data_IF_827777417180
#
_entry.id   IF_827777417180
#
_cell.length_a   1.000
_cell.length_b   1.000
_cell.length_c   1.000
_cell.angle_alpha   90.00
_cell.angle_beta   90.00
_cell.angle_gamma   90.00
#
_symmetry.space_group_name_H-M   'P 1'
#
loop_
_entity.id
_entity.type
_entity.pdbx_description
1 polymer ?
#
# COMPACT_ATOMS: atom_id res chain seq x y z
N UNK A 1 -32.44 -39.71 37.20
CA UNK A 1 -30.74 -40.36 37.10
C UNK A 1 -31.05 -40.49 35.55
N UNK A 2 -30.58 -40.00 33.92
CA UNK A 2 -30.42 -40.81 33.00
C UNK A 2 -30.37 -39.78 31.81
N UNK A 3 -29.33 -38.99 31.52
CA UNK A 3 -29.36 -38.41 30.36
C UNK A 3 -29.29 -39.11 29.04
N UNK A 4 -29.66 -38.91 28.17
CA UNK A 4 -29.39 -39.49 26.29
C UNK A 4 -28.16 -38.25 26.09
N UNK A 5 -27.59 -38.70 25.57
CA UNK A 5 -25.98 -37.89 25.42
C UNK A 5 -26.75 -38.38 23.78
N UNK A 6 -26.76 -36.89 23.15
CA UNK A 6 -27.18 -37.10 21.50
C UNK A 6 -25.40 -36.38 21.07
N UNK A 7 -24.72 -37.90 20.38
CA UNK A 7 -23.81 -38.20 19.91
C UNK A 7 -24.00 -37.01 18.60
N UNK A 8 -23.15 -35.71 18.35
CA UNK A 8 -23.42 -35.06 17.39
C UNK A 8 -22.57 -35.50 16.09
N UNK A 9 -22.80 -35.62 14.91
CA UNK A 9 -22.34 -35.77 13.36
C UNK A 9 -21.08 -35.48 13.66
N UNK A 10 -20.36 -36.99 13.52
CA UNK A 10 -18.86 -36.49 12.64
C UNK A 10 -19.33 -35.83 11.55
N UNK A 11 -18.84 -34.70 11.36
CA UNK A 11 -18.88 -33.92 9.63
C UNK A 11 -17.91 -34.81 8.78
N UNK A 12 -18.31 -35.18 8.11
CA UNK A 12 -17.46 -35.57 7.14
C UNK A 12 -16.68 -34.45 6.09
N UNK A 13 -15.43 -34.27 6.23
CA UNK A 13 -14.98 -33.43 6.02
C UNK A 13 -14.54 -33.89 4.41
N UNK A 14 -15.09 -33.54 3.12
CA UNK A 14 -14.40 -34.19 2.00
C UNK A 14 -13.06 -33.27 1.46
N UNK A 15 -11.97 -34.01 1.49
CA UNK A 15 -10.50 -33.62 0.96
C UNK A 15 -10.74 -32.61 0.08
N UNK A 16 -9.85 -31.34 0.25
CA UNK A 16 -10.23 -30.40 -0.68
C UNK A 16 -8.75 -30.50 -1.24
N UNK A 17 -8.82 -30.30 -2.79
CA UNK A 17 -7.56 -30.80 -3.40
C UNK A 17 -6.92 -29.26 -3.73
N UNK A 18 -5.78 -28.91 -3.93
CA UNK A 18 -5.10 -27.59 -3.88
C UNK A 18 -3.66 -28.18 -4.76
N UNK A 19 -3.13 -26.88 -5.87
CA UNK A 19 -2.27 -26.86 -6.80
C UNK A 19 -0.87 -26.27 -5.66
N UNK A 20 -0.02 -27.33 -5.27
CA UNK A 20 1.03 -26.78 -4.48
C UNK A 20 2.07 -25.66 -5.28
N UNK A 21 2.22 -24.41 -5.03
CA UNK A 21 2.97 -23.73 -6.23
C UNK A 21 4.33 -24.13 -6.03
N UNK A 22 5.11 -24.62 -5.33
CA UNK A 22 6.55 -25.05 -5.33
C UNK A 22 7.06 -26.41 -5.99
N UNK A 23 5.86 -27.42 -6.12
CA UNK A 23 6.04 -28.78 -7.14
C UNK A 23 5.82 -27.69 -8.47
N UNK A 24 4.49 -27.50 -8.52
CA UNK A 24 4.07 -26.71 -9.68
C UNK A 24 5.71 -25.53 -10.49
N UNK A 25 6.38 -24.92 -9.64
CA UNK A 25 7.58 -24.30 -10.14
C UNK A 25 8.81 -24.70 -10.38
N UNK A 26 8.75 -26.68 -9.70
CA UNK A 26 9.74 -27.33 -9.79
C UNK A 26 8.90 -28.43 -11.36
N UNK A 27 8.06 -28.00 -11.51
CA UNK A 27 7.59 -28.73 -12.45
C UNK A 27 7.88 -27.96 -13.61
N UNK A 28 7.54 -26.61 -13.79
CA UNK A 28 8.10 -25.61 -14.67
C UNK A 28 9.33 -25.77 -15.09
N UNK A 29 9.77 -25.41 -14.45
CA UNK A 29 11.96 -25.39 -13.92
C UNK A 29 11.98 -26.62 -14.69
N UNK A 30 11.66 -28.12 -14.45
CA UNK A 30 12.20 -29.48 -14.93
C UNK A 30 11.92 -29.41 -16.43
N UNK A 31 10.30 -28.97 -17.00
CA UNK A 31 9.88 -29.13 -18.37
C UNK A 31 10.89 -27.96 -19.21
N UNK A 32 11.19 -27.28 -18.61
CA UNK A 32 12.24 -25.96 -19.41
C UNK A 32 13.23 -26.46 -19.66
N UNK A 33 14.54 -27.19 -18.54
CA UNK A 33 15.21 -27.72 -18.89
C UNK A 33 15.29 -28.99 -19.41
N UNK A 34 14.75 -29.65 -19.22
CA UNK A 34 14.55 -30.53 -20.32
C UNK A 34 14.27 -30.55 -21.84
N UNK A 35 13.11 -29.52 -21.94
CA UNK A 35 13.27 -28.80 -23.30
C UNK A 35 14.50 -27.88 -23.64
N UNK A 36 15.30 -27.16 -23.00
CA UNK A 36 16.77 -26.87 -23.62
C UNK A 36 17.64 -27.57 -23.50
N UNK A 37 17.54 -29.12 -23.01
CA UNK A 37 18.75 -29.98 -23.20
C UNK A 37 18.50 -30.59 -24.78
N UNK A 38 17.29 -31.01 -24.94
CA UNK A 38 16.62 -31.56 -26.29
C UNK A 38 17.06 -30.42 -27.47
N UNK A 39 17.71 -29.08 -27.37
CA UNK A 39 17.60 -28.45 -28.43
C UNK A 39 18.89 -28.11 -28.69
N UNK A 40 19.44 -28.25 -29.90
CA UNK A 40 20.88 -28.02 -30.54
C UNK A 40 21.15 -26.51 -30.65
N UNK A 41 19.96 -25.67 -31.10
CA UNK A 41 20.19 -24.36 -31.58
C UNK A 41 19.42 -23.66 -30.83
N UNK A 42 20.72 -22.53 -30.27
CA UNK A 42 20.49 -21.78 -29.39
C UNK A 42 19.46 -20.87 -29.50
N UNK A 43 18.74 -20.86 -31.07
CA UNK A 43 17.55 -19.85 -30.98
C UNK A 43 16.23 -20.30 -30.22
N UNK A 44 16.31 -21.74 -30.22
CA UNK A 44 15.85 -22.46 -29.91
C UNK A 44 15.27 -23.10 -28.57
N UNK A 45 16.02 -22.71 -27.61
CA UNK A 45 16.20 -22.72 -26.41
C UNK A 45 15.06 -21.95 -25.91
N UNK A 46 14.68 -21.90 -24.18
CA UNK A 46 14.23 -20.75 -23.79
C UNK A 46 15.44 -20.33 -22.96
N UNK A 47 15.42 -18.87 -23.16
CA UNK A 47 16.59 -17.67 -22.34
C UNK A 47 15.37 -18.00 -21.19
N UNK A 48 16.11 -17.00 -20.27
CA UNK A 48 15.75 -16.59 -18.84
C UNK A 48 14.60 -15.79 -18.45
N UNK A 49 14.37 -14.85 -19.77
CA UNK A 49 13.48 -14.32 -19.99
C UNK A 49 11.63 -15.15 -20.29
N UNK A 50 12.12 -15.93 -20.90
CA UNK A 50 11.13 -16.89 -21.18
C UNK A 50 11.01 -17.69 -19.90
N UNK A 51 11.37 -17.77 -19.07
CA UNK A 51 11.88 -19.18 -17.89
C UNK A 51 10.84 -18.08 -17.36
N UNK A 52 11.43 -16.70 -16.49
CA UNK A 52 10.26 -15.54 -15.75
C UNK A 52 8.89 -15.30 -16.79
N UNK A 53 8.77 -15.39 -18.12
CA UNK A 53 7.39 -15.77 -18.32
C UNK A 53 6.57 -16.72 -17.95
N UNK A 54 6.81 -17.99 -17.93
CA UNK A 54 6.95 -19.54 -18.17
C UNK A 54 6.31 -19.28 -16.31
N UNK A 55 6.89 -18.64 -15.73
CA UNK A 55 6.49 -19.11 -14.22
C UNK A 55 5.57 -18.45 -13.94
N UNK A 56 5.16 -17.10 -14.47
CA UNK A 56 4.51 -15.86 -13.69
C UNK A 56 3.14 -16.67 -14.53
N UNK A 57 3.33 -17.43 -15.95
CA UNK A 57 1.87 -17.91 -16.07
C UNK A 57 1.74 -19.24 -15.40
N UNK A 58 2.65 -19.73 -14.87
CA UNK A 58 2.03 -20.73 -13.60
C UNK A 58 1.86 -20.46 -12.33
N UNK A 59 2.12 -19.17 -11.97
CA UNK A 59 1.81 -18.69 -10.81
C UNK A 59 0.35 -18.21 -10.66
N UNK A 60 0.12 -17.39 -11.90
CA UNK A 60 -0.95 -16.78 -11.89
C UNK A 60 -2.26 -18.02 -12.02
N UNK A 61 -1.74 -18.62 -13.27
CA UNK A 61 -3.18 -19.81 -13.32
C UNK A 61 -3.45 -20.81 -12.22
N UNK A 62 -2.11 -21.57 -11.56
CA UNK A 62 -2.42 -22.02 -10.37
C UNK A 62 -3.45 -21.25 -9.46
N UNK A 63 -2.96 -19.97 -8.91
CA UNK A 63 -4.08 -18.61 -8.33
C UNK A 63 -5.48 -18.72 -8.90
N UNK A 64 -5.79 -19.10 -10.35
CA UNK A 64 -7.32 -19.30 -10.93
C UNK A 64 -7.72 -20.11 -10.53
N UNK A 65 -6.99 -21.90 -10.87
CA UNK A 65 -7.15 -23.07 -10.29
C UNK A 65 -7.38 -23.06 -8.62
N UNK A 66 -7.07 -22.78 -7.74
CA UNK A 66 -7.27 -22.87 -6.24
C UNK A 66 -8.42 -22.35 -5.62
N UNK A 67 -8.69 -20.44 -6.81
CA UNK A 67 -10.05 -19.94 -6.46
C UNK A 67 -10.89 -21.16 -6.96
N UNK A 68 -11.03 -21.76 -8.19
CA UNK A 68 -12.62 -22.86 -8.59
C UNK A 68 -12.36 -23.73 -7.87
N UNK A 69 -11.65 -24.44 -7.05
CA UNK A 69 -11.40 -25.46 -6.13
C UNK A 69 -11.76 -24.77 -4.94
N UNK A 70 -11.82 -23.48 -4.47
CA UNK A 70 -11.83 -22.93 -3.42
C UNK A 70 -13.77 -23.11 -3.77
N UNK A 71 -13.67 -22.62 -4.43
CA UNK A 71 -15.44 -22.32 -5.05
C UNK A 71 -16.62 -23.77 -4.88
N UNK A 72 -15.66 -24.64 -4.96
CA UNK A 72 -16.11 -26.00 -4.93
C UNK A 72 -16.51 -26.81 -6.11
N UNK A 73 -15.90 -25.75 -7.62
CA UNK A 73 -15.68 -26.96 -8.63
C UNK A 73 -14.71 -28.09 -8.52
N UNK A 74 -15.46 -29.14 -9.61
CA UNK A 74 -14.81 -29.81 -9.51
C UNK A 74 -13.95 -30.07 -10.82
N UNK A 75 -12.65 -30.14 -10.50
CA UNK A 75 -11.46 -30.04 -11.98
C UNK A 75 -10.98 -31.16 -12.46
N UNK A 76 -12.14 -32.27 -13.47
CA UNK A 76 -11.65 -33.23 -14.06
C UNK A 76 -11.30 -33.12 -15.38
N UNK A 77 -11.23 -32.28 -15.83
CA UNK A 77 -10.49 -31.31 -16.70
C UNK A 77 -9.87 -30.21 -16.43
N UNK A 78 -8.60 -29.56 -16.93
CA UNK A 78 -7.93 -28.37 -16.07
C UNK A 78 -8.61 -27.48 -17.51
N UNK A 79 -9.14 -26.29 -17.25
CA UNK A 79 -9.55 -25.03 -17.34
C UNK A 79 -8.79 -24.53 -18.08
N UNK A 80 -9.43 -23.59 -19.50
CA UNK A 80 -8.14 -22.60 -19.65
C UNK A 80 -7.54 -21.39 -18.65
N UNK A 81 -6.57 -20.97 -19.00
CA UNK A 81 -6.15 -19.73 -18.24
C UNK A 81 -6.33 -18.31 -18.97
N UNK A 82 -7.31 -18.23 -18.31
CA UNK A 82 -8.19 -16.39 -18.91
C UNK A 82 -7.09 -15.40 -18.43
N UNK A 83 -6.63 -15.09 -19.71
CA UNK A 83 -6.19 -13.43 -19.02
C UNK A 83 -5.62 -12.40 -20.03
N UNK A 84 -5.18 -11.40 -20.38
CA UNK A 84 -4.80 -10.28 -21.10
C UNK A 84 -3.56 -10.19 -21.17
N UNK A 85 -2.75 -9.71 -22.34
CA UNK A 85 -1.56 -9.61 -23.16
C UNK A 85 -1.34 -8.36 -22.49
N UNK A 86 -2.29 -7.23 -22.20
CA UNK A 86 -1.53 -6.04 -21.53
C UNK A 86 -1.27 -6.19 -20.22
N UNK A 87 -2.57 -6.95 -19.11
CA UNK A 87 -1.91 -7.13 -17.97
C UNK A 87 -1.08 -8.14 -17.58
N UNK A 88 -0.54 -8.84 -18.30
CA UNK A 88 0.83 -9.81 -18.40
C UNK A 88 2.01 -9.13 -18.68
N UNK A 89 1.59 -7.79 -19.81
CA UNK A 89 2.95 -7.15 -20.05
C UNK A 89 3.25 -6.00 -18.64
N UNK A 90 2.09 -5.58 -18.31
CA UNK A 90 2.36 -4.82 -17.09
C UNK A 90 3.09 -4.96 -15.40
N UNK A 91 2.83 -6.70 -15.80
CA UNK A 91 2.81 -7.46 -14.41
C UNK A 91 4.38 -8.07 -14.50
N UNK A 92 4.77 -8.30 -15.77
CA UNK A 92 6.32 -8.47 -16.17
C UNK A 92 7.05 -7.14 -16.16
N UNK A 93 6.34 -6.04 -16.46
CA UNK A 93 7.46 -4.85 -16.47
C UNK A 93 7.73 -4.83 -17.92
N UNK A 94 7.18 -5.00 -19.09
CA UNK A 94 8.07 -5.21 -20.50
C UNK A 94 6.46 -5.03 -21.40
N UNK A 95 6.73 -4.94 -23.02
CA UNK A 95 5.31 -4.47 -24.35
C UNK A 95 4.80 -5.47 -24.01
N UNK A 96 3.59 -5.52 -24.70
CA UNK A 96 2.69 -5.87 -24.71
C UNK A 96 3.46 -7.55 -26.02
N UNK A 97 4.23 -6.69 -27.17
CA UNK A 97 4.68 -7.57 -28.26
C UNK A 97 5.75 -8.17 -27.57
N UNK A 98 6.32 -8.34 -26.39
CA UNK A 98 7.40 -8.50 -25.69
C UNK A 98 6.83 -10.15 -25.02
N UNK A 99 5.90 -9.96 -24.41
CA UNK A 99 4.65 -11.02 -24.05
C UNK A 99 4.25 -12.13 -24.84
N UNK A 100 3.92 -10.98 -25.98
CA UNK A 100 3.26 -11.73 -27.23
C UNK A 100 4.53 -12.76 -28.08
N UNK A 101 5.58 -12.41 -28.00
CA UNK A 101 6.97 -13.13 -28.47
C UNK A 101 7.29 -14.38 -27.37
N UNK A 102 7.05 -13.77 -25.89
CA UNK A 102 7.62 -14.95 -25.45
C UNK A 102 6.46 -16.47 -25.54
N UNK A 103 5.54 -15.83 -25.44
CA UNK A 103 4.41 -17.18 -25.79
C UNK A 103 4.32 -17.47 -26.95
N UNK A 104 4.69 -16.42 -27.69
CA UNK A 104 4.71 -17.58 -29.29
C UNK A 104 6.31 -18.92 -29.20
N UNK A 105 7.07 -18.22 -28.11
CA UNK A 105 8.19 -19.42 -28.01
C UNK A 105 7.79 -20.53 -27.28
N UNK A 106 7.32 -19.88 -25.80
CA UNK A 106 6.59 -21.35 -25.14
C UNK A 106 5.53 -22.08 -25.73
N UNK A 107 4.95 -21.15 -26.89
CA UNK A 107 3.89 -22.44 -27.37
C UNK A 107 4.71 -23.37 -28.32
N UNK A 108 5.87 -22.63 -28.99
CA UNK A 108 6.93 -24.06 -30.09
C UNK A 108 7.40 -24.51 -29.17
N UNK A 109 7.32 -24.34 -27.75
CA UNK A 109 8.33 -25.11 -26.51
C UNK A 109 7.28 -25.96 -26.42
N UNK A 110 6.02 -26.41 -26.31
CA UNK A 110 4.83 -27.57 -25.88
C UNK A 110 4.45 -27.18 -24.54
N UNK A 111 4.69 -25.63 -24.01
CA UNK A 111 4.20 -25.35 -22.77
C UNK A 111 3.00 -24.46 -22.45
N UNK A 112 2.94 -24.19 -23.92
CA UNK A 112 1.25 -23.48 -24.07
C UNK A 112 1.01 -24.81 -25.12
N UNK A 113 0.05 -25.43 -25.00
CA UNK A 113 -0.55 -26.41 -25.99
C UNK A 113 -1.56 -25.35 -26.94
N UNK A 114 -2.57 -24.56 -26.43
CA UNK A 114 -3.06 -23.56 -27.16
C UNK A 114 -3.39 -22.42 -26.56
N UNK A 115 -3.58 -21.43 -27.57
CA UNK A 115 -3.67 -20.04 -27.39
C UNK A 115 -5.45 -19.83 -28.39
N UNK A 116 -6.02 -19.69 -27.61
CA UNK A 116 -7.93 -19.24 -28.35
C UNK A 116 -8.02 -17.76 -27.76
N UNK A 117 -8.45 -16.79 -28.70
CA UNK A 117 -8.23 -15.15 -28.44
C UNK A 117 -9.61 -15.00 -28.75
N UNK A 118 -10.17 -14.14 -27.15
CA UNK A 118 -11.96 -14.24 -26.91
C UNK A 118 -12.19 -12.40 -27.29
N UNK A 119 -11.33 -12.01 -28.32
CA UNK A 119 -11.48 -10.67 -28.74
C UNK A 119 -11.56 -9.83 -27.46
N UNK A 120 -12.44 -9.18 -27.15
CA UNK A 120 -12.78 -7.92 -26.35
C UNK A 120 -12.06 -8.67 -24.77
N UNK A 121 -12.53 -10.04 -24.92
CA UNK A 121 -12.76 -10.79 -23.35
C UNK A 121 -11.17 -11.35 -22.71
N UNK A 122 -10.04 -11.03 -24.19
CA UNK A 122 -8.60 -11.50 -24.06
C UNK A 122 -8.60 -12.71 -24.63
N UNK A 123 -7.63 -13.16 -23.80
CA UNK A 123 -6.46 -14.51 -24.26
C UNK A 123 -6.87 -15.82 -23.60
N UNK A 124 -7.02 -16.93 -23.57
CA UNK A 124 -6.81 -18.24 -22.99
C UNK A 124 -6.14 -19.07 -23.75
N UNK A 125 -5.07 -19.46 -22.42
CA UNK A 125 -4.03 -20.42 -23.04
C UNK A 125 -4.53 -21.80 -22.00
N UNK A 126 -4.41 -22.33 -23.20
CA UNK A 126 -4.18 -24.24 -22.24
C UNK A 126 -2.77 -24.31 -22.06
N UNK A 127 -2.65 -25.06 -20.94
CA UNK A 127 -1.25 -24.77 -20.30
C UNK A 127 -0.93 -26.65 -20.37
N UNK A 128 0.28 -27.08 -21.07
CA UNK A 128 0.72 -28.32 -20.75
C UNK A 128 0.19 -29.07 -19.22
N UNK A 129 -0.56 -30.24 -19.62
CA UNK A 129 -0.46 -30.84 -18.53
C UNK A 129 0.08 -31.94 -17.91
N UNK A 130 1.65 -31.81 -18.31
CA UNK A 130 2.53 -32.46 -17.81
C UNK A 130 2.93 -31.41 -16.81
N UNK A 131 3.24 -30.36 -16.61
CA UNK A 131 3.18 -29.14 -15.62
C UNK A 131 2.77 -29.29 -14.47
N UNK A 132 1.22 -29.41 -14.80
CA UNK A 132 -0.01 -29.00 -13.82
C UNK A 132 -0.54 -29.90 -13.18
N UNK A 133 -0.50 -31.51 -13.78
CA UNK A 133 -1.00 -33.08 -13.37
C UNK A 133 -0.11 -33.57 -12.29
N UNK A 134 1.00 -33.16 -12.17
CA UNK A 134 1.73 -33.43 -10.64
C UNK A 134 1.49 -32.43 -9.59
N UNK A 135 0.90 -31.46 -10.08
CA UNK A 135 0.59 -30.18 -8.88
C UNK A 135 -0.62 -30.76 -8.09
N UNK A 136 -1.31 -31.75 -8.93
CA UNK A 136 -2.63 -32.25 -8.02
C UNK A 136 -2.55 -32.95 -6.46
N UNK A 137 -2.45 -32.00 -5.20
CA UNK A 137 -2.68 -32.81 -3.87
C UNK A 137 -4.00 -32.63 -3.46
N UNK A 138 -4.54 -33.89 -2.78
CA UNK A 138 -5.52 -34.45 -2.03
C UNK A 138 -5.00 -34.00 -0.54
N UNK A 139 -5.36 -33.07 0.02
CA UNK A 139 -5.03 -32.93 1.22
C UNK A 139 -6.45 -33.05 2.32
N UNK A 140 -5.92 -34.31 3.49
CA UNK A 140 -6.86 -34.34 4.54
C UNK A 140 -5.99 -33.33 5.12
N UNK A 141 -6.99 -32.23 5.79
CA UNK A 141 -6.15 -31.47 6.66
C UNK A 141 -6.70 -31.85 7.74
N UNK A 142 -5.53 -32.48 8.80
CA UNK A 142 -5.09 -32.79 9.78
C UNK A 142 -4.29 -31.78 10.58
N UNK A 143 -4.80 -30.87 11.30
CA UNK A 143 -4.84 -29.44 12.41
C UNK A 143 -3.33 -29.95 13.08
N UNK A 144 -3.00 -31.52 13.12
CA UNK A 144 -2.05 -31.61 14.07
C UNK A 144 -0.78 -31.58 13.49
N UNK A 145 -0.59 -31.96 12.05
CA UNK A 145 0.72 -31.93 11.21
C UNK A 145 1.20 -30.34 10.56
N UNK A 146 0.79 -29.08 11.04
CA UNK A 146 0.96 -28.35 10.58
C UNK A 146 1.87 -27.58 11.77
N UNK A 147 2.07 -28.17 12.76
CA UNK A 147 3.00 -27.84 14.03
C UNK A 147 4.03 -28.53 13.66
N UNK A 148 4.09 -29.31 13.04
CA UNK A 148 5.01 -30.39 12.73
C UNK A 148 6.36 -29.89 11.24
N UNK A 149 5.40 -28.85 10.74
CA UNK A 149 5.83 -29.04 9.67
C UNK A 149 6.52 -26.87 10.00
N UNK A 150 6.12 -26.14 10.72
CA UNK A 150 6.65 -25.30 11.59
C UNK A 150 8.06 -25.25 12.26
N UNK A 151 8.36 -26.53 13.21
CA UNK A 151 9.43 -26.98 13.65
C UNK A 151 10.42 -27.43 12.56
N UNK A 152 9.92 -28.32 11.55
CA UNK A 152 10.76 -27.83 10.11
C UNK A 152 11.60 -26.75 9.68
N UNK A 153 10.96 -26.17 9.54
CA UNK A 153 10.96 -24.28 9.61
C UNK A 153 12.08 -23.79 9.78
N UNK A 154 12.11 -23.84 11.32
CA UNK A 154 13.40 -23.57 12.29
C UNK A 154 14.48 -23.73 11.87
N UNK A 155 15.13 -25.04 11.82
CA UNK A 155 16.11 -25.53 11.30
C UNK A 155 16.80 -25.46 10.34
N UNK A 156 16.16 -24.56 9.07
CA UNK A 156 16.71 -24.19 8.12
C UNK A 156 17.09 -22.31 7.98
N UNK A 157 18.46 -22.36 8.35
CA UNK A 157 19.11 -21.08 8.42
C UNK A 157 18.95 -20.38 6.77
N UNK A 158 18.96 -18.99 7.12
CA UNK A 158 18.62 -17.52 6.22
C UNK A 158 17.45 -17.46 5.66
N UNK A 159 16.67 -16.90 6.09
CA UNK A 159 15.56 -15.87 5.29
C UNK A 159 15.51 -14.42 6.45
N UNK A 160 15.92 -13.77 5.06
CA UNK A 160 16.10 -12.36 5.93
C UNK A 160 14.81 -11.56 6.61
N UNK A 161 15.10 -11.23 7.28
CA UNK A 161 13.81 -10.80 8.42
C UNK A 161 13.30 -9.81 7.64
N UNK A 162 12.60 -9.26 8.22
CA UNK A 162 11.77 -7.67 8.09
C UNK A 162 12.83 -6.75 8.91
N UNK A 163 13.78 -6.48 8.14
CA UNK A 163 14.49 -5.11 8.95
C UNK A 163 14.18 -3.67 9.32
N UNK A 164 14.13 -3.16 10.00
CA UNK A 164 13.36 -1.85 10.21
C UNK A 164 14.52 -0.57 9.56
N UNK A 165 13.48 0.33 8.76
CA UNK A 165 13.87 1.44 8.10
C UNK A 165 14.83 2.09 8.88
N UNK A 166 15.97 1.91 8.52
CA UNK A 166 17.26 3.15 9.13
C UNK A 166 17.56 3.46 7.28
N UNK A 167 17.16 4.84 7.14
CA UNK A 167 17.92 5.56 5.95
C UNK A 167 17.97 7.14 7.15
N UNK A 168 19.18 7.05 7.49
CA UNK A 168 20.27 8.61 7.58
C UNK A 168 19.86 9.05 6.48
N UNK A 169 19.43 10.23 6.13
CA UNK A 169 19.02 10.99 4.90
C UNK A 169 21.03 11.25 4.48
N UNK A 170 21.73 10.75 3.91
CA UNK A 170 22.52 10.92 2.82
C UNK A 170 22.03 12.24 1.81
N UNK A 171 21.64 13.44 2.70
CA UNK A 171 21.79 14.64 2.54
C UNK A 171 23.06 14.63 0.61
N UNK A 172 22.47 14.44 0.10
CA UNK A 172 23.41 14.65 -1.20
C UNK A 172 24.03 16.39 -0.88
N UNK A 173 24.98 16.20 -0.18
CA UNK A 173 25.71 17.70 -0.93
C UNK A 173 25.86 18.19 -2.03
N UNK A 174 24.97 19.43 -2.58
CA UNK A 174 24.80 20.34 -3.53
C UNK A 174 25.61 20.70 -3.89
N UNK A 175 27.13 20.21 -4.29
CA UNK A 175 28.13 20.27 -4.82
C UNK A 175 27.71 21.63 -5.73
N UNK A 176 27.15 21.47 -6.70
CA UNK A 176 26.21 22.75 -7.59
C UNK A 176 25.97 24.18 -7.74
N UNK A 177 26.99 24.89 -6.34
CA UNK A 177 26.44 26.33 -6.33
C UNK A 177 27.50 27.30 -6.34
N UNK A 178 28.57 27.35 -7.53
CA UNK A 178 29.61 27.54 -7.66
C UNK A 178 30.18 27.56 -9.18
N UNK A 179 28.87 28.19 -9.97
CA UNK A 179 29.19 28.54 -11.81
C UNK A 179 27.73 29.46 -11.77
N UNK A 180 27.45 30.73 -11.81
CA UNK A 180 27.57 31.63 -12.47
C UNK A 180 27.96 32.74 -11.59
N UNK A 181 28.70 33.82 -11.24
CA UNK A 181 28.53 35.43 -10.97
C UNK A 181 30.00 35.68 -11.20
N UNK A 182 29.59 36.17 -12.61
CA UNK A 182 30.59 37.36 -13.13
C UNK A 182 29.82 37.93 -14.36
N UNK A 183 29.52 39.27 -13.19
CA UNK A 183 29.19 40.13 -15.18
C UNK A 183 30.28 40.51 -15.84
N UNK A 184 30.10 40.99 -17.35
CA UNK A 184 30.42 41.57 -17.85
C UNK A 184 29.76 41.74 -19.55
N UNK A 185 28.98 42.73 -19.51
CA UNK A 185 29.22 44.05 -20.90
C UNK A 185 29.49 43.08 -22.12
N UNK A 186 28.48 43.47 -22.90
CA UNK A 186 28.90 43.53 -24.72
C UNK A 186 29.87 44.23 -25.10
N UNK A 187 30.40 43.38 -25.99
CA UNK A 187 30.74 43.92 -27.49
C UNK A 187 30.87 43.42 -28.47
N UNK A 188 30.58 43.47 -29.76
CA UNK A 188 30.82 42.34 -31.37
C UNK A 188 31.37 43.34 -32.13
N UNK A 189 31.80 42.68 -33.00
CA UNK A 189 32.86 41.67 -33.68
C UNK A 189 33.95 42.00 -34.40
N UNK A 190 35.13 41.43 -35.23
CA UNK A 190 34.73 40.78 -35.71
C UNK A 190 35.85 39.01 -35.80
N UNK A 191 35.47 38.05 -36.66
CA UNK A 191 35.92 36.77 -37.72
C UNK A 191 37.41 36.35 -36.80
N UNK A 192 37.08 35.03 -36.78
CA UNK A 192 37.80 34.00 -38.29
C UNK A 192 38.07 32.62 -37.04
N UNK A 193 37.45 31.70 -37.72
CA UNK A 193 38.16 30.06 -37.81
C UNK A 193 38.00 29.38 -36.14
N UNK A 194 37.10 28.42 -36.78
CA UNK A 194 36.74 27.32 -36.19
C UNK A 194 37.16 26.33 -35.28
N UNK A 195 37.07 25.37 -34.53
CA UNK A 195 37.31 24.11 -33.92
C UNK A 195 36.17 23.78 -33.59
N UNK A 196 35.47 22.24 -34.32
CA UNK A 196 35.22 20.95 -33.31
C UNK A 196 34.07 20.43 -33.25
N UNK A 197 33.48 19.32 -34.15
CA UNK A 197 32.50 18.90 -33.30
C UNK A 197 32.60 17.02 -33.63
N UNK A 198 32.00 16.41 -32.74
CA UNK A 198 32.51 15.05 -32.59
C UNK A 198 30.36 14.28 -32.50
N UNK A 199 30.74 13.61 -33.28
CA UNK A 199 28.91 12.77 -33.98
C UNK A 199 28.56 11.80 -32.24
N UNK A 200 27.27 11.96 -31.95
CA UNK A 200 26.02 11.59 -31.45
C UNK A 200 25.01 10.94 -32.65
N UNK A 201 25.11 9.81 -32.81
CA UNK A 201 23.93 8.96 -33.59
C UNK A 201 23.42 8.20 -32.84
N UNK A 202 21.64 8.12 -32.20
CA UNK A 202 20.41 8.94 -32.88
C UNK A 202 19.31 8.76 -32.20
N UNK A 203 18.56 9.76 -32.03
CA UNK A 203 17.42 9.53 -30.98
C UNK A 203 16.49 10.21 -31.75
N UNK A 204 15.23 9.66 -32.26
CA UNK A 204 14.24 10.44 -33.05
C UNK A 204 14.22 9.63 -34.56
N UNK A 205 12.89 9.17 -34.97
CA UNK A 205 12.33 8.92 -35.87
C UNK A 205 10.91 8.36 -35.79
N UNK A 206 9.98 9.40 -35.75
CA UNK A 206 8.12 9.17 -35.91
C UNK A 206 7.02 10.17 -35.79
N UNK A 207 7.44 11.16 -36.42
CA UNK A 207 6.07 11.92 -37.18
C UNK A 207 6.46 12.44 -38.16
N UNK A 208 5.69 11.71 -39.32
CA UNK A 208 4.63 12.36 -40.62
C UNK A 208 4.37 11.11 -41.28
N UNK A 209 2.95 11.42 -41.79
CA UNK A 209 2.37 11.13 -42.54
C UNK A 209 0.57 11.29 -42.36
N UNK A 210 0.69 13.00 -43.12
CA UNK A 210 -0.51 13.37 -43.17
C UNK A 210 -0.26 13.32 -45.22
N UNK A 211 -1.65 12.75 -45.42
CA UNK A 211 -1.86 13.60 -46.90
C UNK A 211 -3.51 13.91 -46.95
N UNK A 212 -3.53 15.03 -47.92
CA UNK A 212 -4.51 15.88 -48.01
C UNK A 212 -6.23 15.20 -48.45
N UNK A 213 -7.04 16.03 -47.89
CA UNK A 213 -8.13 16.14 -48.63
C UNK A 213 -9.12 17.14 -48.60
N UNK A 214 -9.04 18.60 -49.34
CA UNK A 214 -10.03 19.58 -49.73
C UNK A 214 -10.87 19.74 -49.18
N UNK A 215 -11.21 21.17 -48.83
CA UNK A 215 -12.40 21.95 -48.90
C UNK A 215 -13.52 22.09 -48.14
N UNK A 216 -13.70 23.39 -47.33
CA UNK A 216 -14.53 24.38 -47.38
C UNK A 216 -14.54 25.82 -46.66
N UNK A 217 -15.15 26.69 -47.02
CA UNK A 217 -14.53 28.28 -46.21
C UNK A 217 -15.80 27.80 -45.64
N UNK A 218 -16.39 28.45 -44.45
CA UNK A 218 -17.04 30.35 -44.22
C UNK A 218 -16.20 30.48 -42.78
N UNK A 219 -16.07 31.76 -42.60
CA UNK A 219 -16.25 32.60 -42.36
C UNK A 219 -17.29 33.60 -41.05
N UNK A 220 -17.13 34.38 -40.25
CA UNK A 220 -18.17 35.05 -39.19
C UNK A 220 -17.54 34.20 -37.86
N UNK A 221 -17.02 34.96 -36.96
CA UNK A 221 -17.00 35.92 -36.51
C UNK A 221 -18.00 36.62 -35.78
N UNK A 222 -18.00 36.91 -34.19
CA UNK A 222 -18.88 37.73 -33.46
C UNK A 222 -18.53 37.02 -32.21
N UNK A 223 -18.36 38.42 -31.41
CA UNK A 223 -18.45 38.13 -29.47
C UNK A 223 -19.86 38.84 -29.45
N UNK A 224 -20.02 38.47 -27.54
CA UNK A 224 -20.88 39.42 -27.26
C UNK A 224 -22.19 38.43 -26.59
N UNK A 225 -22.56 38.54 -25.27
CA UNK A 225 -22.58 39.11 -23.83
C UNK A 225 -23.92 38.51 -23.36
N UNK A 226 -24.09 38.49 -21.66
CA UNK A 226 -24.24 38.68 -20.86
C UNK A 226 -26.23 37.66 -21.16
N UNK A 227 -26.85 37.37 -20.04
CA UNK A 227 -27.30 37.91 -18.55
C UNK A 227 -27.93 36.38 -17.81
N UNK A 228 -28.07 36.69 -16.55
CA UNK A 228 -28.77 35.90 -15.78
C UNK A 228 -30.16 36.30 -16.01
N UNK A 229 -31.29 35.20 -15.39
CA UNK A 229 -32.31 35.35 -14.63
C UNK A 229 -32.95 34.30 -14.47
N UNK A 230 -32.97 33.37 -12.99
CA UNK A 230 -34.12 33.02 -11.99
C UNK A 230 -35.75 33.25 -12.73
N UNK A 231 -36.45 32.14 -13.03
CA UNK A 231 -37.44 32.45 -12.41
C UNK A 231 -38.08 30.77 -12.03
N UNK A 232 -39.11 31.18 -11.09
CA UNK A 232 -39.55 30.15 -10.29
C UNK A 232 -41.25 30.45 -11.04
N UNK A 233 -41.84 28.94 -11.18
CA UNK A 233 -43.61 28.75 -11.39
C UNK A 233 -44.19 27.49 -12.39
N UNK A 234 -44.45 27.25 -10.50
CA UNK A 234 -45.15 26.08 -10.88
C UNK A 234 -46.59 26.26 -11.27
N UNK A 235 -47.43 24.69 -10.88
CA UNK A 235 -49.29 24.81 -11.02
C UNK A 235 -49.19 24.09 -12.46
N UNK A 236 -50.43 22.79 -12.17
CA UNK A 236 -51.18 21.81 -11.08
C UNK A 236 -51.98 21.12 -12.32
N UNK A 237 -52.22 20.49 -11.37
CA UNK A 237 -54.31 19.51 -11.67
C UNK A 237 -53.74 18.36 -11.95
N UNK A 238 -54.30 17.46 -10.94
CA UNK A 238 -55.69 17.12 -10.38
C UNK A 238 -55.56 15.53 -10.77
N UNK A 239 -56.38 14.44 -10.17
CA UNK A 239 -57.57 14.32 -9.11
C UNK A 239 -57.04 12.97 -8.50
N UNK A 240 -57.54 12.34 -7.66
CA UNK A 240 -58.64 12.61 -6.11
C UNK A 240 -58.63 11.60 -5.33
N UNK A 241 -59.11 11.77 -4.12
CA UNK A 241 -59.66 11.19 -2.93
C UNK A 241 -59.65 9.79 -3.02
N UNK A 242 -59.72 9.79 -1.46
CA UNK A 242 -61.15 9.78 -0.40
C UNK A 242 -60.28 9.52 0.98
N UNK A 243 -60.92 10.19 1.89
CA UNK A 243 -60.42 10.78 3.39
C UNK A 243 -60.90 9.61 4.15
N UNK A 244 -60.66 9.45 5.91
CA UNK A 244 -61.43 9.90 6.73
C UNK A 244 -60.73 10.01 7.81
N UNK A 245 -61.59 11.18 8.72
CA UNK A 245 -60.39 11.83 9.88
C UNK A 245 -61.72 11.88 10.98
N UNK A 246 -60.88 11.19 12.14
CA UNK A 246 -61.89 11.38 13.47
C UNK A 246 -60.87 12.09 14.86
N UNK A 247 -61.08 12.67 15.32
CA UNK A 247 -60.20 13.66 16.60
C UNK A 247 -61.10 13.31 18.00
N UNK A 248 -60.59 13.08 18.80
CA UNK A 248 -60.58 13.78 19.85
C UNK A 248 -59.95 13.58 20.95
N UNK A 249 -59.63 14.31 21.83
CA UNK A 249 -58.66 15.04 23.04
C UNK A 249 -59.68 15.20 24.07
N UNK A 250 -59.08 14.85 25.18
CA UNK A 250 -59.57 14.95 26.38
C UNK A 250 -57.84 14.84 27.65
N UNK A 251 -58.63 15.53 28.96
CA UNK A 251 -57.21 16.19 29.71
C UNK A 251 -57.17 15.46 30.86
N UNK A 252 -56.24 15.45 31.58
CA UNK A 252 -55.20 15.95 32.66
C UNK A 252 -55.94 14.57 33.82
N UNK A 253 -54.80 14.21 34.14
CA UNK A 253 -54.63 14.19 36.24
C UNK A 253 -53.14 14.11 36.31
N UNK A 254 -52.64 15.00 36.78
CA UNK A 254 -51.32 15.17 37.26
C UNK A 254 -50.62 14.26 38.78
N UNK A 255 -49.69 14.31 38.84
CA UNK A 255 -48.22 14.55 39.52
C UNK A 255 -47.41 12.88 39.96
N UNK A 256 -45.98 12.52 40.27
CA UNK A 256 -45.63 13.64 39.84
C UNK A 256 -44.48 12.82 39.68
N UNK A 257 -43.14 13.18 39.23
CA UNK A 257 -41.60 13.42 39.66
C UNK A 257 -40.93 12.21 39.48
N UNK A 258 -40.64 11.39 38.04
CA UNK A 258 -39.51 10.68 37.54
C UNK A 258 -38.78 11.97 37.15
N UNK A 259 -38.00 12.55 37.13
CA UNK A 259 -37.11 12.68 36.92
C UNK A 259 -36.64 12.48 35.45
N UNK A 260 -36.25 12.79 34.03
CA UNK A 260 -35.85 11.92 33.09
C UNK A 260 -34.28 12.03 33.84
N UNK A 261 -33.69 11.21 34.27
CA UNK A 261 -32.32 10.11 34.26
C UNK A 261 -31.74 10.81 33.10
N UNK A 262 -31.37 11.94 33.30
CA UNK A 262 -29.98 12.22 32.55
C UNK A 262 -29.25 10.66 32.58
N UNK A 263 -29.56 10.27 31.65
CA UNK A 263 -28.16 8.86 32.05
C UNK A 263 -26.75 9.22 31.07
N UNK A 264 -26.13 9.63 31.90
CA UNK A 264 -24.85 10.17 31.71
C UNK A 264 -23.99 9.07 30.92
N UNK A 265 -23.82 9.67 29.90
CA UNK A 265 -23.72 8.52 28.46
C UNK A 265 -22.01 8.08 29.00
N UNK A 266 -22.26 7.21 29.47
CA UNK A 266 -21.19 6.35 29.91
C UNK A 266 -19.67 6.57 28.73
N UNK A 267 -18.64 7.39 29.47
CA UNK A 267 -17.45 7.48 28.30
C UNK A 267 -16.64 6.41 27.95
N UNK A 268 -17.38 4.79 28.36
CA UNK A 268 -16.89 3.59 28.12
C UNK A 268 -17.45 3.37 27.03
N UNK A 269 -16.86 3.27 25.50
CA UNK A 269 -17.22 2.32 24.25
C UNK A 269 -18.28 1.30 24.31
N UNK A 270 -19.34 1.52 23.84
CA UNK A 270 -20.17 0.19 23.32
C UNK A 270 -19.01 -0.77 22.30
N UNK A 271 -19.57 -2.13 22.37
CA UNK A 271 -18.90 -2.64 21.66
C UNK A 271 -19.50 -2.81 19.71
N UNK A 272 -20.71 -1.93 19.69
CA UNK A 272 -20.79 -1.30 18.28
C UNK A 272 -19.72 -0.46 18.12
N UNK A 273 -19.45 0.38 18.81
CA UNK A 273 -18.55 1.48 18.36
C UNK A 273 -17.05 0.98 18.19
N UNK A 274 -17.08 -0.36 18.91
CA UNK A 274 -15.75 -1.04 19.08
C UNK A 274 -14.98 -2.04 17.35
N UNK A 275 -16.19 -2.57 17.21
CA UNK A 275 -16.49 -3.45 16.06
C UNK A 275 -16.11 -2.03 14.59
N UNK A 276 -17.14 -1.00 14.89
CA UNK A 276 -17.19 0.18 13.84
C UNK A 276 -15.50 0.40 13.41
N UNK A 277 -14.91 0.34 14.57
CA UNK A 277 -13.37 1.04 14.22
C UNK A 277 -12.35 -0.10 13.89
N UNK A 278 -12.89 -1.48 13.99
CA UNK A 278 -12.28 -2.94 13.41
C UNK A 278 -12.65 -3.09 11.87
N UNK A 279 -13.66 -2.59 11.43
CA UNK A 279 -14.55 -2.57 10.69
C UNK A 279 -14.39 -1.30 9.47
N UNK A 280 -13.94 0.26 9.93
CA UNK A 280 -12.83 1.31 9.73
C UNK A 280 -11.33 0.92 9.12
N UNK A 281 -11.14 0.42 10.55
CA UNK A 281 -9.01 0.06 10.26
C UNK A 281 -8.79 -1.16 9.27
N UNK A 282 -9.98 -2.23 8.57
CA UNK A 282 -9.65 -3.33 7.84
C UNK A 282 -10.57 -2.47 6.56
N UNK A 283 -11.54 -1.43 6.17
CA UNK A 283 -11.45 -0.61 4.96
C UNK A 283 -9.93 0.00 4.38
N UNK A 284 -10.13 0.92 5.91
CA UNK A 284 -8.52 1.76 5.38
C UNK A 284 -7.78 1.04 4.36
N UNK A 285 -7.11 -0.64 5.64
CA UNK A 285 -6.32 -1.06 5.03
C UNK A 285 -6.30 -2.17 4.27
N UNK A 286 -7.22 -2.11 3.56
CA UNK A 286 -7.99 -2.91 2.10
C UNK A 286 -7.59 -1.92 0.68
N UNK A 287 -8.06 -1.12 0.86
CA UNK A 287 -7.62 0.58 0.09
C UNK A 287 -6.14 0.31 -0.15
N UNK A 288 -5.32 0.43 0.59
CA UNK A 288 -3.98 1.13 0.59
C UNK A 288 -2.86 -0.50 0.44
N UNK A 289 -3.72 -1.24 0.98
CA UNK A 289 -2.41 -2.67 0.74
C UNK A 289 -2.84 -3.58 -0.27
N UNK A 290 -4.17 -3.41 -0.15
CA UNK A 290 -4.97 -4.59 -1.12
C UNK A 290 -6.34 -4.14 -1.96
N UNK A 291 -5.83 -3.15 -2.90
CA UNK A 291 -6.79 -2.50 -3.83
C UNK A 291 -7.90 -3.41 -4.24
N UNK A 292 -7.04 -4.52 -5.40
CA UNK A 292 -7.21 -5.20 -6.38
C UNK A 292 -8.41 -6.64 -5.31
N UNK A 293 -7.95 -6.74 -4.40
CA UNK A 293 -8.69 -7.92 -3.91
C UNK A 293 -9.96 -7.65 -3.54
N UNK A 294 -10.86 -8.76 -3.92
CA UNK A 294 -12.25 -9.25 -4.12
C UNK A 294 -11.83 -10.17 -2.79
N UNK A 295 -12.78 -10.18 -1.75
CA UNK A 295 -13.04 -10.96 -0.90
C UNK A 295 -14.66 -11.40 -0.91
N UNK A 296 -15.01 -12.67 -0.43
CA UNK A 296 -16.08 -12.99 0.10
C UNK A 296 -16.59 -12.65 1.69
N UNK A 297 -17.96 -12.76 1.75
CA UNK A 297 -18.02 -12.22 3.19
C UNK A 297 -17.39 -13.34 3.94
N UNK A 298 -17.58 -14.25 4.01
CA UNK A 298 -16.87 -14.89 5.00
C UNK A 298 -15.61 -14.69 5.23
N UNK A 299 -15.04 -14.68 4.28
CA UNK A 299 -13.36 -14.40 4.17
C UNK A 299 -13.12 -13.01 4.66
N UNK A 300 -14.28 -11.88 4.83
CA UNK A 300 -14.07 -10.45 5.21
C UNK A 300 -14.63 -10.28 6.73
N UNK A 301 -15.23 -11.37 7.35
CA UNK A 301 -15.53 -11.86 8.19
C UNK A 301 -14.29 -12.54 9.57
N UNK A 302 -13.56 -13.02 8.34
CA UNK A 302 -12.82 -14.08 9.42
C UNK A 302 -11.37 -12.94 9.87
N UNK A 303 -11.20 -12.14 8.04
CA UNK A 303 -10.16 -11.08 8.39
C UNK A 303 -10.43 -9.82 9.79
N UNK A 304 -11.48 -9.74 9.97
CA UNK A 304 -12.20 -8.51 10.95
C UNK A 304 -11.90 -9.26 12.58
N UNK A 305 -12.16 -10.76 12.11
CA UNK A 305 -11.75 -11.39 13.94
C UNK A 305 -10.69 -10.98 14.08
N UNK A 306 -9.65 -11.52 12.74
CA UNK A 306 -8.01 -11.60 13.11
C UNK A 306 -7.79 -10.11 13.82
N UNK A 307 -8.15 -9.45 13.10
CA UNK A 307 -7.70 -7.64 12.98
C UNK A 307 -8.36 -7.61 14.53
N UNK A 308 -9.44 -7.93 15.06
CA UNK A 308 -10.02 -7.72 16.51
C UNK A 308 -9.13 -8.36 17.49
N UNK A 309 -8.75 -9.61 16.99
CA UNK A 309 -7.46 -10.45 17.94
C UNK A 309 -6.51 -10.00 18.19
N UNK A 310 -5.68 -9.48 16.87
CA UNK A 310 -4.34 -9.22 17.10
C UNK A 310 -4.50 -7.87 17.14
N UNK A 311 -4.89 -7.48 16.61
CA UNK A 311 -4.69 -5.52 16.52
C UNK A 311 -4.84 -4.55 17.90
N UNK A 312 -6.13 -5.26 18.07
CA UNK A 312 -7.10 -4.66 19.17
C UNK A 312 -7.09 -5.38 20.42
N UNK A 313 -6.14 -6.64 20.00
CA UNK A 313 -6.34 -7.20 21.69
C UNK A 313 -6.96 -7.91 22.02
N UNK A 314 -8.90 -8.55 21.24
CA UNK A 314 -9.86 -8.39 21.76
C UNK A 314 -10.42 -7.40 22.52
N UNK A 315 -9.71 -5.98 22.80
CA UNK A 315 -10.50 -5.27 23.20
C UNK A 315 -9.92 -5.30 24.98
N UNK A 316 -9.31 -6.46 25.18
CA UNK A 316 -8.94 -7.10 26.66
C UNK A 316 -8.91 -6.07 27.75
N UNK A 317 -9.19 -4.74 27.37
CA UNK A 317 -8.93 -3.67 28.24
C UNK A 317 -10.26 -2.88 28.30
N UNK A 318 -11.08 -2.97 27.44
CA UNK A 318 -12.59 -2.96 27.78
C UNK A 318 -13.35 -2.46 29.12
N UNK A 319 -13.37 -1.04 29.32
CA UNK A 319 -13.35 -0.57 30.77
C UNK A 319 -12.56 0.26 30.87
N UNK A 320 -11.31 -0.05 30.68
CA UNK A 320 -10.00 1.21 31.03
C UNK A 320 -9.67 2.09 30.38
N UNK A 321 -10.18 2.11 28.75
CA UNK A 321 -9.91 3.00 28.33
C UNK A 321 -10.78 3.62 27.16
N UNK A 322 -11.07 5.07 27.47
CA UNK A 322 -11.79 6.08 27.03
C UNK A 322 -11.88 6.38 25.63
N UNK A 323 -13.24 6.29 24.64
CA UNK A 323 -13.44 6.53 23.13
C UNK A 323 -11.93 7.12 22.53
N UNK A 324 -11.74 8.20 23.39
CA UNK A 324 -9.99 9.14 22.80
C UNK A 324 -9.09 7.87 22.92
N UNK A 325 -8.77 6.82 23.40
CA UNK A 325 -7.45 6.34 23.59
C UNK A 325 -7.80 5.38 22.44
N UNK A 326 -9.19 4.94 22.75
CA UNK A 326 -9.29 3.91 21.10
C UNK A 326 -9.15 4.78 19.88
N UNK A 327 -9.43 5.98 19.47
CA UNK A 327 -9.48 6.36 18.60
C UNK A 327 -7.72 6.93 18.11
N UNK A 328 -7.33 7.10 19.31
CA UNK A 328 -5.44 8.16 19.02
C UNK A 328 -4.72 6.47 18.70
N UNK A 329 -5.50 5.22 19.20
CA UNK A 329 -4.68 4.06 18.65
C UNK A 329 -4.83 4.00 17.21
N UNK A 330 -6.21 3.72 17.23
CA UNK A 330 -6.75 3.63 15.64
C UNK A 330 -5.47 4.53 14.44
N UNK A 331 -5.74 5.68 14.86
CA UNK A 331 -4.23 6.24 14.30
C UNK A 331 -2.72 5.83 14.23
N UNK A 332 -2.80 5.21 15.46
CA UNK A 332 -1.30 4.60 15.34
C UNK A 332 -1.47 3.29 14.10
N UNK A 333 -2.20 2.73 14.51
CA UNK A 333 -2.45 2.04 13.37
C UNK A 333 -2.78 1.95 11.53
N UNK A 334 -3.35 2.90 11.62
CA UNK A 334 -3.12 3.82 10.36
C UNK A 334 -2.11 4.18 9.63
N UNK A 335 -1.24 4.86 10.64
CA UNK A 335 -0.02 5.08 10.52
C UNK A 335 0.86 3.97 10.19
N UNK A 336 0.75 2.77 10.64
CA UNK A 336 1.87 1.95 10.41
C UNK A 336 1.31 1.53 9.03
N UNK A 337 0.02 1.54 8.47
CA UNK A 337 -0.35 0.60 7.45
C UNK A 337 -0.06 1.35 5.97
N UNK A 338 0.05 2.94 6.52
CA UNK A 338 0.67 3.88 5.43
C UNK A 338 2.81 3.59 5.62
N UNK A 339 3.07 3.29 6.34
CA UNK A 339 4.34 3.09 6.53
C UNK A 339 4.30 1.99 5.93
N UNK A 340 3.71 0.84 5.62
CA UNK A 340 3.98 -0.33 4.97
C UNK A 340 3.90 -0.18 3.49
N UNK A 341 2.77 0.31 3.11
CA UNK A 341 2.36 1.09 1.49
C UNK A 341 3.63 1.82 1.37
N UNK A 342 4.44 2.78 1.98
CA UNK A 342 5.91 3.28 1.50
C UNK A 342 7.17 2.60 1.37
N UNK A 343 6.17 1.66 2.17
CA UNK A 343 7.73 0.05 2.15
C UNK A 343 7.53 -0.33 0.81
N UNK A 344 6.77 -0.93 0.75
CA UNK A 344 6.25 -1.65 -1.02
C UNK A 344 6.35 -1.03 -2.21
N UNK A 345 6.07 0.65 -2.19
CA UNK A 345 5.92 1.60 -3.24
C UNK A 345 7.90 1.65 -3.62
N UNK A 346 8.95 1.48 -2.64
CA UNK A 346 10.06 1.88 -2.82
C UNK A 346 10.68 0.37 -3.55
N UNK A 347 9.88 -0.35 -3.75
CA UNK A 347 10.56 -1.41 -4.53
C UNK A 347 9.55 -2.84 -5.14
N UNK A 348 9.55 -3.02 -6.15
CA UNK A 348 8.45 -3.84 -6.82
C UNK A 348 8.56 -5.26 -6.13
N UNK A 349 9.35 -5.63 -5.95
CA UNK A 349 10.15 -7.24 -5.33
C UNK A 349 9.53 -6.84 -4.00
N UNK A 350 9.05 -5.93 -3.48
CA UNK A 350 8.27 -6.20 -1.85
C UNK A 350 7.23 -7.09 -2.15
N UNK A 351 6.58 -7.68 -1.21
CA UNK A 351 5.40 -8.16 -1.09
C UNK A 351 4.75 -8.01 0.35
N UNK A 352 4.10 -8.24 0.29
CA UNK A 352 2.57 -8.45 1.81
C UNK A 352 2.41 -9.73 1.67
N UNK A 353 1.80 -10.20 3.01
CA UNK A 353 1.24 -11.53 3.15
C UNK A 353 -0.35 -11.03 2.55
N UNK A 354 -0.92 -12.24 1.97
CA UNK A 354 -2.13 -12.05 2.29
C UNK A 354 -2.82 -11.45 4.18
N UNK A 355 -4.08 -10.89 3.65
CA UNK A 355 -4.59 -10.59 4.92
C UNK A 355 -4.98 -11.45 6.25
N UNK A 356 -5.54 -12.61 5.79
CA UNK A 356 -5.60 -13.81 6.73
C UNK A 356 -4.25 -14.31 7.69
N UNK A 357 -3.29 -14.32 6.66
CA UNK A 357 -1.42 -14.17 7.23
C UNK A 357 -1.45 -12.96 8.34
N UNK A 358 -1.26 -12.38 7.35
CA UNK A 358 -0.95 -10.68 7.84
C UNK A 358 -0.97 -10.53 9.29
N UNK A 359 -2.36 -10.58 9.18
CA UNK A 359 -3.01 -10.09 10.85
C UNK A 359 -3.36 -11.13 11.56
N UNK A 360 -2.80 -12.40 11.30
CA UNK A 360 -2.82 -13.86 11.58
C UNK A 360 -2.05 -13.08 12.90
N UNK A 361 -2.78 -13.64 14.25
CA UNK A 361 -1.64 -12.91 15.91
C UNK A 361 -0.52 -13.51 16.03
N UNK A 362 -0.40 -14.98 15.05
CA UNK A 362 0.60 -15.85 15.39
C UNK A 362 1.52 -15.95 14.02
N UNK A 363 1.77 -14.96 13.21
CA UNK A 363 2.49 -14.17 12.29
C UNK A 363 3.49 -13.19 13.12
N UNK A 364 4.84 -14.53 13.13
CA UNK A 364 6.04 -13.48 14.41
C UNK A 364 7.08 -13.12 13.54
N UNK A 365 6.78 -13.14 12.07
CA UNK A 365 7.88 -13.01 10.97
C UNK A 365 7.59 -11.90 10.28
N UNK A 366 6.29 -12.08 9.66
CA UNK A 366 5.93 -11.11 8.30
C UNK A 366 4.81 -10.25 8.49
N UNK A 367 3.98 -10.47 9.83
CA UNK A 367 2.90 -9.81 10.51
C UNK A 367 2.79 -8.57 10.84
N UNK A 368 1.16 -7.66 10.66
CA UNK A 368 1.70 -6.37 11.05
C UNK A 368 1.96 -6.06 12.61
N UNK A 369 1.63 -7.13 13.48
CA UNK A 369 2.61 -7.06 14.58
C UNK A 369 3.76 -6.46 14.89
N UNK A 370 4.58 -7.20 13.98
CA UNK A 370 6.39 -6.22 13.93
C UNK A 370 6.08 -5.00 13.20
N UNK A 371 5.47 -4.44 12.54
CA UNK A 371 5.10 -2.66 12.40
C UNK A 371 5.06 -1.28 13.45
N UNK A 372 4.85 -2.58 15.06
CA UNK A 372 5.08 -1.77 15.77
C UNK A 372 6.69 -1.08 16.33
N UNK A 373 7.02 -1.62 16.32
CA UNK A 373 8.86 -1.71 16.43
C UNK A 373 9.56 -0.92 15.32
N UNK A 374 8.76 -1.10 14.08
CA UNK A 374 9.20 -0.10 12.89
C UNK A 374 8.50 1.89 13.07
N UNK A 375 7.25 1.47 13.87
CA UNK A 375 6.43 2.68 14.18
C UNK A 375 7.30 3.57 15.09
N UNK A 376 7.58 2.91 16.44
CA UNK A 376 9.05 3.42 17.27
C UNK A 376 9.78 4.23 17.12
N UNK A 377 10.74 3.44 16.11
CA UNK A 377 11.90 3.81 15.47
C UNK A 377 11.67 4.65 14.89
N UNK A 378 10.18 4.90 14.02
CA UNK A 378 10.16 6.31 13.21
C UNK A 378 10.09 7.59 14.14
N UNK A 379 9.35 7.25 15.08
CA UNK A 379 8.80 8.62 15.56
C UNK A 379 10.10 9.16 16.55
N UNK A 380 10.89 8.11 17.16
CA UNK A 380 12.08 8.11 17.59
C UNK A 380 12.93 9.18 16.49
N UNK A 381 13.17 8.65 15.48
CA UNK A 381 13.98 9.35 14.62
C UNK A 381 13.14 10.41 14.13
N UNK A 382 11.97 10.78 13.71
CA UNK A 382 11.59 12.06 13.73
C UNK A 382 11.52 13.31 14.63
N UNK A 383 11.61 12.83 16.03
CA UNK A 383 12.04 13.76 17.39
C UNK A 383 12.91 13.75 17.50
N UNK A 384 14.15 12.79 17.26
CA UNK A 384 15.88 13.08 17.18
C UNK A 384 15.34 14.44 15.94
N UNK A 385 15.27 14.24 14.97
CA UNK A 385 15.47 15.27 13.19
C UNK A 385 14.99 16.93 14.05
N UNK A 386 13.77 16.37 14.46
CA UNK A 386 12.74 17.91 14.98
C UNK A 386 13.94 18.41 15.48
N UNK A 387 14.60 17.64 16.76
CA UNK A 387 15.38 18.14 18.19
C UNK A 387 16.72 18.63 17.16
N UNK A 388 17.51 17.99 16.62
CA UNK A 388 18.22 18.67 15.87
C UNK A 388 17.95 20.13 15.15
N UNK A 389 17.21 19.99 14.73
CA UNK A 389 16.76 21.45 13.38
C UNK A 389 16.36 22.73 14.44
N UNK A 390 16.08 22.33 16.20
CA UNK A 390 15.66 23.09 16.69
C UNK A 390 17.07 23.49 17.06
N UNK A 391 17.98 22.73 17.57
CA UNK A 391 19.40 23.48 18.02
C UNK A 391 19.89 23.87 17.26
N UNK A 392 19.86 23.46 15.98
CA UNK A 392 20.66 24.31 14.87
C UNK A 392 20.48 25.47 14.67
N UNK A 393 19.20 25.60 14.87
CA UNK A 393 18.29 26.98 14.77
C UNK A 393 18.78 28.16 15.80
N UNK A 394 18.88 27.42 17.12
CA UNK A 394 19.34 28.06 18.33
C UNK A 394 20.76 28.59 18.10
N UNK A 395 21.61 27.52 17.53
CA UNK A 395 23.12 27.51 17.20
C UNK A 395 23.15 28.84 16.27
N UNK A 396 22.26 29.36 15.15
CA UNK A 396 22.73 30.22 14.23
C UNK A 396 22.18 31.34 14.80
N UNK A 397 20.76 31.67 15.56
CA UNK A 397 20.21 32.57 15.89
C UNK A 397 22.03 33.08 17.47
N UNK A 398 22.27 32.77 17.72
CA UNK A 398 23.53 32.79 18.93
C UNK A 398 24.54 33.16 17.84
N UNK A 399 25.07 32.51 16.55
CA UNK A 399 26.20 33.15 15.53
C UNK A 399 25.60 34.25 15.10
N UNK A 400 24.62 34.46 14.75
CA UNK A 400 24.63 35.99 13.77
C UNK A 400 24.55 37.00 14.98
N UNK A 401 23.61 36.82 15.96
CA UNK A 401 23.93 37.42 17.11
C UNK A 401 25.45 38.19 17.54
N UNK A 402 26.42 36.81 17.85
CA UNK A 402 27.95 37.31 18.05
C UNK A 402 28.29 38.59 16.79
N UNK A 403 27.78 38.07 16.11
CA UNK A 403 28.14 38.91 14.42
C UNK A 403 27.45 40.72 14.57
N UNK A 404 26.47 40.88 15.88
CA UNK A 404 25.79 41.75 15.33
C UNK A 404 24.77 42.00 14.48
N UNK A 405 24.16 40.88 13.60
CA UNK A 405 23.64 40.47 12.95
C UNK A 405 21.79 39.53 13.75
N UNK A 406 20.94 39.33 12.26
CA UNK A 406 20.07 38.37 12.51
C UNK A 406 18.53 39.12 13.43
N UNK A 407 17.74 38.86 13.75
CA UNK A 407 16.75 39.08 14.49
C UNK A 407 16.62 39.68 15.38
N UNK A 408 17.50 39.26 16.25
CA UNK A 408 17.95 38.91 17.59
C UNK A 408 19.02 39.96 18.35
N UNK A 409 19.37 40.85 17.44
CA UNK A 409 20.49 42.06 17.18
C UNK A 409 20.35 42.97 18.45
N UNK A 410 19.77 43.37 18.59
CA UNK A 410 18.98 44.70 19.74
C UNK A 410 18.67 43.95 20.91
N UNK A 411 18.73 42.58 21.34
CA UNK A 411 18.11 41.99 22.22
C UNK A 411 19.68 41.62 23.36
N UNK A 412 19.40 41.37 24.62
CA UNK A 412 20.86 41.56 25.50
C UNK A 412 20.90 39.97 25.36
N UNK A 413 22.46 39.26 25.49
CA UNK A 413 22.37 37.90 25.58
C UNK A 413 21.46 37.04 26.75
N UNK A 414 20.87 37.56 27.72
CA UNK A 414 20.18 37.04 28.39
C UNK A 414 18.85 36.68 28.05
N UNK A 415 18.01 37.99 27.31
CA UNK A 415 17.02 38.31 26.78
C UNK A 415 17.01 36.97 25.40
N UNK A 416 17.98 36.84 24.83
CA UNK A 416 17.90 35.39 23.59
C UNK A 416 18.06 34.28 24.16
N UNK A 417 19.17 34.01 25.14
CA UNK A 417 18.46 32.67 26.35
C UNK A 417 17.53 32.47 26.58
N UNK A 418 16.41 33.63 27.35
CA UNK A 418 15.29 33.28 27.86
C UNK A 418 14.39 32.99 26.53
N UNK A 419 14.04 33.90 25.62
CA UNK A 419 13.39 33.32 24.23
C UNK A 419 13.39 32.39 23.64
N UNK A 420 14.58 31.66 23.62
CA UNK A 420 15.31 30.45 23.18
C UNK A 420 14.41 29.51 24.51
N UNK A 421 14.94 29.40 25.31
CA UNK A 421 14.67 28.67 26.42
C UNK A 421 13.38 28.23 26.44
N UNK A 422 12.51 29.48 26.81
CA UNK A 422 10.65 29.37 27.15
C UNK A 422 10.15 28.51 25.34
N UNK A 423 10.95 29.01 24.12
CA UNK A 423 10.34 27.95 23.31
C UNK A 423 10.80 26.77 23.13
N UNK A 424 12.01 25.99 23.83
CA UNK A 424 11.89 24.97 23.73
C UNK A 424 11.50 23.75 24.97
N UNK A 425 11.13 24.63 25.98
CA UNK A 425 10.45 24.15 27.10
C UNK A 425 9.19 23.96 26.97
N UNK A 426 8.41 24.74 25.91
CA UNK A 426 6.94 24.26 25.46
C UNK A 426 6.98 22.73 24.71
N UNK A 427 8.23 22.31 24.35
CA UNK A 427 7.79 21.09 23.35
C UNK A 427 8.56 19.69 24.66
N UNK A 428 8.37 20.34 25.90
CA UNK A 428 8.46 19.17 26.33
C UNK A 428 9.24 17.67 26.72
N UNK A 429 10.40 17.87 26.19
CA UNK A 429 11.52 17.24 25.97
C UNK A 429 12.97 17.27 26.72
N UNK A 430 13.16 16.26 27.70
CA UNK A 430 14.42 16.63 28.79
C UNK A 430 15.20 16.40 28.20
N UNK A 431 15.66 15.43 27.21
CA UNK A 431 16.89 15.24 26.13
C UNK A 431 17.24 16.58 25.66
N UNK A 432 16.95 17.17 24.76
CA UNK A 432 16.26 18.70 24.01
C UNK A 432 16.83 19.67 25.19
N UNK A 433 15.87 19.74 26.28
CA UNK A 433 16.88 21.35 26.90
C UNK A 433 17.93 20.91 27.87
N UNK A 434 18.20 19.39 28.09
CA UNK A 434 19.73 19.47 28.21
C UNK A 434 21.18 19.61 27.52
N UNK A 435 20.26 18.78 26.04
CA UNK A 435 21.61 19.30 25.09
C UNK A 435 21.65 20.48 24.59
N UNK A 436 20.37 21.62 24.78
CA UNK A 436 20.55 23.00 24.92
C UNK A 436 21.07 23.58 25.61
N UNK A 437 21.02 23.14 27.18
CA UNK A 437 22.03 23.72 28.05
C UNK A 437 23.57 23.93 27.90
N UNK A 438 23.81 22.44 27.13
CA UNK A 438 25.15 22.00 26.57
C UNK A 438 25.78 23.44 25.83
N UNK A 439 24.81 23.27 24.92
CA UNK A 439 25.16 23.90 23.64
C UNK A 439 25.49 25.58 24.37
N UNK A 440 24.81 26.31 25.10
CA UNK A 440 24.69 27.10 25.19
C UNK A 440 26.09 27.66 26.14
N UNK A 441 26.35 26.68 27.10
CA UNK A 441 27.66 26.32 28.16
C UNK A 441 28.79 26.98 26.81
N UNK A 442 29.03 25.57 25.96
CA UNK A 442 30.31 26.03 24.84
C UNK A 442 30.01 27.18 24.55
N UNK A 443 28.97 27.39 24.10
CA UNK A 443 29.54 28.60 23.40
C UNK A 443 29.94 29.99 24.12
N UNK A 444 29.38 30.36 25.20
CA UNK A 444 29.54 31.00 26.59
C UNK A 444 30.90 30.95 27.16
N UNK A 445 31.48 29.79 27.15
CA UNK A 445 33.26 29.34 27.64
C UNK A 445 33.35 29.54 26.20
N UNK A 446 33.27 30.09 25.24
CA UNK A 446 34.34 29.93 23.72
C UNK A 446 34.59 31.28 23.71
N UNK A 447 33.51 32.26 24.13
CA UNK A 447 33.58 33.21 24.67
C UNK A 447 34.57 34.72 24.83
N UNK A 448 34.60 33.76 26.18
CA UNK A 448 35.66 33.80 27.29
C UNK A 448 37.19 33.71 27.29
N UNK A 449 37.39 33.19 25.57
CA UNK A 449 38.77 32.74 25.62
C UNK A 449 38.91 33.35 24.50
N UNK A 450 38.16 34.44 23.98
CA UNK A 450 38.38 35.52 22.84
C UNK A 450 38.18 37.18 23.54
#
# INVERSE_FOLDING_TARGET
MHLNKLTMSKTMRLPRHTFDFSKLFMATKSFIDSHNESQIELKSKLNANHRATAEMITRLYAKQLNNALALGDSLEELPGFRTYNSSMATLKGCTVRTIMNHKKRLKSAGFITAEINHGAMGVELLISEDVFSLGKQTQNYDFSESKKSIENIKNRGEVKNFHPLVHVQQEQKNINSSVDNKERRLTTPPDDVTFGTGTKQEHHRNTSGSTNKKNRKTKGGAEILRQNQETSGSIDSETGATTNTLVSASSKFGNPGIKPKVTRQSDTPDMSFLLGLVQQFWFYAKNILYPEMILSDVENEQILNLIRISVYKNFKHRGKGTIKDYKDSQKIFEKRIDMVAKWLDRSPHRWIPVPEVYFNPNNDRNGFNKTYKWYVKQEALKAAVRNDLILQKARKEWEDYGKGNGRYKQKSRLQLFEIQKKRISQIKDENLNREYHNLIHKYLQIQHLK
#
